data_IF_325604536213
#
_entry.id   IF_325604536213
#
_cell.length_a   1.000
_cell.length_b   1.000
_cell.length_c   1.000
_cell.angle_alpha   90.00
_cell.angle_beta   90.00
_cell.angle_gamma   90.00
#
_symmetry.space_group_name_H-M   'P 1'
#
loop_
_entity.id
_entity.type
_entity.pdbx_description
1 polymer ?
#
# COMPACT_ATOMS: atom_id res chain seq x y z
N UNK A 1 -33.60 -25.70 10.12
CA UNK A 1 -32.41 -25.91 9.04
C UNK A 1 -31.88 -24.36 9.43
N UNK A 2 -29.91 -24.50 9.21
CA UNK A 2 -29.54 -23.48 10.05
C UNK A 2 -28.89 -22.94 9.19
N UNK A 3 -29.43 -21.22 9.16
CA UNK A 3 -28.32 -20.18 8.90
C UNK A 3 -27.03 -20.24 8.64
N UNK A 4 -26.59 -20.82 7.30
CA UNK A 4 -24.97 -20.81 7.39
C UNK A 4 -24.08 -19.20 7.78
N UNK A 5 -23.54 -18.79 8.93
CA UNK A 5 -23.11 -17.05 8.79
C UNK A 5 -22.05 -17.27 7.34
N UNK A 6 -22.71 -16.57 6.56
CA UNK A 6 -21.34 -16.14 5.73
C UNK A 6 -19.98 -15.61 6.77
N UNK A 7 -19.04 -16.66 6.56
CA UNK A 7 -17.88 -16.52 7.21
C UNK A 7 -17.11 -15.53 5.92
N UNK A 8 -16.73 -14.41 6.07
CA UNK A 8 -15.94 -13.37 5.17
C UNK A 8 -15.33 -14.36 4.96
N UNK A 9 -14.69 -14.39 3.26
CA UNK A 9 -13.47 -15.62 2.98
C UNK A 9 -12.63 -14.16 3.08
N UNK A 10 -11.71 -14.61 4.16
CA UNK A 10 -10.19 -13.45 3.96
C UNK A 10 -9.72 -13.87 2.42
N UNK A 11 -9.62 -12.19 2.24
CA UNK A 11 -9.14 -12.09 1.18
C UNK A 11 -7.70 -12.93 0.57
N UNK A 12 -7.86 -13.48 -0.78
CA UNK A 12 -6.58 -14.22 -1.20
C UNK A 12 -5.57 -14.03 -0.48
N UNK A 13 -4.49 -14.91 -0.26
CA UNK A 13 -3.10 -14.15 0.06
C UNK A 13 -2.81 -13.99 -1.17
N UNK A 14 -2.67 -12.60 -1.78
CA UNK A 14 -1.82 -12.69 -3.18
C UNK A 14 -0.20 -12.67 -3.36
N UNK A 15 -0.30 -13.81 -4.05
CA UNK A 15 1.00 -14.44 -3.94
C UNK A 15 1.80 -13.64 -5.03
N UNK A 16 2.79 -12.16 -3.82
CA UNK A 16 3.24 -11.56 -4.35
C UNK A 16 4.52 -12.20 -4.86
N UNK A 17 5.13 -11.97 -6.34
CA UNK A 17 6.27 -12.31 -6.73
C UNK A 17 7.51 -12.15 -5.89
N UNK A 18 8.24 -12.62 -5.33
CA UNK A 18 9.52 -12.53 -5.39
C UNK A 18 9.94 -11.20 -5.35
N UNK A 19 10.27 -11.18 -6.93
CA UNK A 19 10.90 -9.53 -7.67
C UNK A 19 10.18 -8.37 -6.86
N UNK A 20 8.66 -8.33 -6.53
CA UNK A 20 7.60 -7.41 -6.21
C UNK A 20 7.65 -6.84 -4.85
N UNK A 21 7.95 -8.12 -3.97
CA UNK A 21 8.17 -8.20 -2.76
C UNK A 21 9.17 -7.21 -2.39
N UNK A 22 10.42 -7.62 -3.45
CA UNK A 22 11.66 -6.79 -2.90
C UNK A 22 11.53 -5.48 -3.38
N UNK A 23 10.73 -5.04 -4.07
CA UNK A 23 10.68 -3.49 -4.79
C UNK A 23 9.95 -2.98 -3.72
N UNK A 24 8.71 -3.88 -3.44
CA UNK A 24 8.25 -2.82 -1.72
C UNK A 24 8.85 -2.30 -0.97
N UNK A 25 9.70 -3.57 -0.13
CA UNK A 25 10.90 -3.02 0.46
C UNK A 25 11.94 -2.35 0.77
N UNK A 26 12.55 -2.19 -0.65
CA UNK A 26 13.16 -1.24 -1.23
C UNK A 26 12.51 0.28 -0.57
N UNK A 27 11.37 0.39 -2.02
CA UNK A 27 10.36 1.61 -1.64
C UNK A 27 10.25 2.03 -0.27
N UNK A 28 9.33 1.07 0.29
CA UNK A 28 9.34 1.17 2.47
C UNK A 28 10.96 2.01 2.82
N UNK A 29 11.91 1.36 2.59
CA UNK A 29 13.12 1.94 3.83
C UNK A 29 13.35 3.28 2.81
N UNK A 30 13.48 3.45 1.51
CA UNK A 30 13.63 5.06 0.87
C UNK A 30 12.57 5.93 0.92
N UNK A 31 11.44 5.47 0.98
CA UNK A 31 10.01 6.24 1.87
C UNK A 31 10.19 6.68 3.37
N UNK A 32 10.44 5.90 4.30
CA UNK A 32 11.47 5.86 5.39
C UNK A 32 12.45 6.66 5.90
N UNK A 33 13.03 6.75 5.07
CA UNK A 33 15.01 7.09 4.92
C UNK A 33 14.20 9.13 4.60
N UNK A 34 12.78 8.66 3.33
CA UNK A 34 13.13 10.38 3.40
C UNK A 34 11.84 11.45 4.41
N UNK A 35 11.25 10.44 5.38
CA UNK A 35 10.54 11.05 6.48
C UNK A 35 11.58 11.37 7.76
N UNK A 36 12.36 10.40 7.93
CA UNK A 36 13.53 10.88 8.93
C UNK A 36 14.39 12.42 8.43
N UNK A 37 15.04 12.12 7.23
CA UNK A 37 15.40 13.47 6.27
C UNK A 37 14.47 14.76 7.03
N UNK A 38 13.48 14.48 7.16
CA UNK A 38 12.68 15.95 7.35
C UNK A 38 12.42 16.64 5.89
N UNK A 39 12.30 16.13 4.66
CA UNK A 39 11.70 16.31 3.33
C UNK A 39 10.61 16.90 3.59
N UNK A 40 10.19 18.31 3.50
CA UNK A 40 8.90 19.13 3.73
C UNK A 40 7.72 18.20 3.00
N UNK A 41 8.22 17.49 2.03
CA UNK A 41 6.50 16.75 1.28
C UNK A 41 6.72 14.95 1.48
N UNK A 42 7.91 14.54 2.49
CA UNK A 42 7.59 13.11 2.76
C UNK A 42 6.31 12.55 3.11
N UNK A 43 5.71 11.45 2.94
CA UNK A 43 5.01 11.26 3.15
C UNK A 43 5.18 10.46 5.14
N UNK A 44 4.09 10.49 6.14
CA UNK A 44 4.04 9.91 7.46
C UNK A 44 4.51 8.16 7.02
N UNK A 45 5.00 8.05 8.38
CA UNK A 45 4.94 6.54 8.33
C UNK A 45 3.53 5.71 8.56
N UNK A 46 2.55 6.30 8.64
CA UNK A 46 1.04 6.00 8.71
C UNK A 46 0.35 5.48 7.23
N UNK A 47 0.99 6.56 6.18
CA UNK A 47 0.80 6.53 4.96
C UNK A 47 1.26 5.58 4.31
N UNK A 48 2.87 5.59 4.69
CA UNK A 48 3.75 4.55 3.98
C UNK A 48 2.52 3.38 4.04
N UNK A 49 2.61 2.73 5.16
CA UNK A 49 1.30 2.01 5.80
C UNK A 49 0.58 1.69 5.14
N UNK A 50 -0.26 2.61 4.59
CA UNK A 50 -1.66 2.43 4.39
C UNK A 50 -1.39 2.05 2.61
N UNK A 51 -0.50 2.83 2.11
CA UNK A 51 -0.26 2.70 0.91
C UNK A 51 0.03 1.31 0.11
N UNK A 52 1.33 0.69 1.42
CA UNK A 52 1.65 -0.54 1.09
C UNK A 52 0.29 -1.45 1.00
N UNK A 53 -0.45 -1.67 2.34
CA UNK A 53 -1.45 -2.28 2.47
C UNK A 53 -2.66 -2.12 1.55
N UNK A 54 -2.67 -1.34 1.09
CA UNK A 54 -4.02 -0.95 -0.28
C UNK A 54 -3.52 -1.59 -1.64
N UNK A 55 -2.26 -0.96 -2.33
CA UNK A 55 -1.73 -1.41 -3.62
C UNK A 55 -0.78 -2.88 -3.37
N UNK A 56 -0.52 -3.78 -2.37
CA UNK A 56 -0.01 -4.89 -3.01
C UNK A 56 -0.96 -5.95 -3.15
N UNK A 57 -2.29 -5.74 -2.09
CA UNK A 57 -3.41 -6.73 -3.19
C UNK A 57 -3.76 -6.76 -4.61
N UNK A 58 -3.76 -5.69 -5.07
CA UNK A 58 -3.60 -5.18 -5.97
C UNK A 58 -2.75 -5.74 -7.43
N UNK A 59 -1.25 -5.96 -6.61
CA UNK A 59 -0.29 -6.28 -7.54
C UNK A 59 0.18 -5.36 -8.09
N UNK A 60 0.12 -4.19 -7.77
CA UNK A 60 0.57 -3.04 -7.72
C UNK A 60 1.98 -3.23 -7.80
N UNK A 61 3.03 -2.40 -8.91
CA UNK A 61 4.64 -2.13 -8.10
C UNK A 61 4.35 -0.72 -7.09
N UNK A 62 5.11 -1.02 -6.42
CA UNK A 62 5.29 0.47 -5.69
C UNK A 62 5.25 2.17 -5.88
N UNK A 63 4.95 2.99 -5.76
CA UNK A 63 4.99 3.96 -6.26
C UNK A 63 6.32 5.01 -6.72
N UNK A 64 6.59 6.27 -6.50
CA UNK A 64 7.87 6.74 -6.61
C UNK A 64 7.97 6.97 -4.73
N UNK A 65 9.64 6.66 -4.64
CA UNK A 65 10.16 7.60 -3.23
C UNK A 65 10.18 8.40 -2.93
N UNK A 66 9.73 9.11 -4.39
CA UNK A 66 9.61 10.89 -3.83
C UNK A 66 8.12 11.02 -3.59
N UNK A 67 7.15 10.02 -3.51
CA UNK A 67 5.98 10.50 -3.13
C UNK A 67 5.44 11.12 -2.12
N UNK A 68 4.75 12.49 -2.49
CA UNK A 68 4.52 13.69 -2.12
C UNK A 68 3.00 12.96 -1.30
N UNK A 69 2.62 13.80 -0.07
CA UNK A 69 1.46 13.47 0.53
C UNK A 69 0.00 13.54 -0.18
N UNK A 70 0.02 14.42 -1.15
CA UNK A 70 -1.05 14.90 -1.85
C UNK A 70 -1.27 14.02 -3.20
N UNK A 71 -0.03 13.43 -3.74
CA UNK A 71 0.25 12.37 -4.57
C UNK A 71 -0.45 10.81 -4.12
N UNK A 72 -0.04 10.41 -2.52
CA UNK A 72 -0.50 9.59 -1.56
C UNK A 72 -2.03 9.39 -1.73
N UNK A 73 -2.71 10.43 -0.89
CA UNK A 73 -3.88 10.99 -1.02
C UNK A 73 -4.55 10.22 -2.26
N UNK A 74 -4.34 10.47 -3.27
CA UNK A 74 -4.99 10.33 -4.70
C UNK A 74 -4.66 8.65 -5.05
N UNK A 75 -3.20 8.09 -4.54
CA UNK A 75 -3.47 7.00 -4.56
C UNK A 75 -4.34 5.99 -4.26
N UNK A 76 -4.34 6.35 -2.89
CA UNK A 76 -5.72 5.75 -2.08
C UNK A 76 -7.28 6.05 -1.98
N UNK A 77 -7.21 7.29 -2.65
CA UNK A 77 -8.73 7.25 -3.34
C UNK A 77 -9.10 6.69 -4.65
N UNK A 78 -8.03 6.56 -5.44
CA UNK A 78 -8.17 5.39 -6.95
C UNK A 78 -8.22 4.04 -6.25
N UNK A 79 -7.75 3.63 -5.21
CA UNK A 79 -7.94 2.27 -4.60
C UNK A 79 -9.23 2.10 -3.67
N UNK A 80 -9.32 3.04 -3.42
CA UNK A 80 -10.44 2.80 -2.69
C UNK A 80 -11.79 2.50 -3.47
N UNK A 81 -11.42 3.62 -5.03
CA UNK A 81 -12.64 2.99 -5.81
C UNK A 81 -12.49 1.85 -6.76
N UNK A 82 -11.50 1.59 -6.61
CA UNK A 82 -11.05 -0.21 -7.80
C UNK A 82 -12.09 -1.06 -6.21
N UNK A 83 -12.24 -0.65 -4.95
CA UNK A 83 -12.28 -1.72 -4.30
C UNK A 83 -13.87 -1.54 -4.04
N UNK A 84 -14.82 -0.77 -4.59
CA UNK A 84 -15.82 -0.79 -4.73
C UNK A 84 -16.70 -1.85 -6.05
#
# INVERSE_FOLDING_TARGET
>A
MGYGKQTRARPPLALIHIPLLTRWLLWAAEARANWLAIRSKAIDLNTICEVACRLIPLGAPPPSSKLERSEASRLLWNAERQAR
#
